data_IF_013111462512
#
_entry.id   IF_013111462512
#
_cell.length_a   1.000
_cell.length_b   1.000
_cell.length_c   1.000
_cell.angle_alpha   90.00
_cell.angle_beta   90.00
_cell.angle_gamma   90.00
#
_symmetry.space_group_name_H-M   'P 1'
#
loop_
_entity.id
_entity.type
_entity.pdbx_description
1 polymer ?
#
# COMPACT_ATOMS: atom_id res chain seq x y z
N UNK A 1 -33.75 28.27 5.60
CA UNK A 1 -33.49 27.23 5.56
C UNK A 1 -34.99 26.48 6.12
N UNK A 2 -35.04 25.46 4.62
CA UNK A 2 -37.00 25.12 5.18
C UNK A 2 -36.48 24.25 6.63
N UNK A 3 -37.08 24.43 7.26
CA UNK A 3 -37.74 23.75 8.61
C UNK A 3 -38.79 22.90 8.69
N UNK A 4 -38.68 21.91 7.71
CA UNK A 4 -39.13 20.72 7.74
C UNK A 4 -39.95 20.21 9.17
N UNK A 5 -41.46 20.29 9.26
CA UNK A 5 -42.46 19.38 10.28
C UNK A 5 -41.30 17.84 10.41
N UNK A 6 -41.06 17.22 9.48
CA UNK A 6 -39.77 16.21 9.56
C UNK A 6 -38.50 16.26 9.97
N UNK A 7 -37.84 17.99 10.35
CA UNK A 7 -36.27 17.90 10.89
C UNK A 7 -36.26 17.41 12.00
N UNK A 8 -36.89 17.09 12.86
CA UNK A 8 -36.47 16.85 14.50
C UNK A 8 -36.15 14.92 14.30
N UNK A 9 -36.22 14.18 13.15
CA UNK A 9 -35.58 12.58 12.97
C UNK A 9 -34.30 13.14 13.45
N UNK A 10 -33.53 13.87 12.89
CA UNK A 10 -32.46 14.62 12.95
C UNK A 10 -31.36 14.32 14.21
N UNK A 11 -32.60 14.44 15.33
CA UNK A 11 -32.44 14.36 16.63
C UNK A 11 -32.02 12.70 16.99
N UNK A 12 -31.98 11.98 16.33
CA UNK A 12 -31.97 10.68 16.49
C UNK A 12 -30.55 10.03 16.33
N UNK A 13 -29.69 10.72 15.13
CA UNK A 13 -28.79 10.37 15.01
C UNK A 13 -28.00 11.19 16.59
N UNK A 14 -27.05 9.52 16.38
CA UNK A 14 -25.88 9.55 17.56
C UNK A 14 -24.18 9.96 16.53
N UNK A 15 -23.94 10.81 17.36
CA UNK A 15 -22.14 10.92 17.37
C UNK A 15 -21.22 10.91 18.18
N UNK A 16 -20.80 9.63 18.00
CA UNK A 16 -19.81 9.05 18.23
C UNK A 16 -18.34 9.70 18.21
N UNK A 17 -17.38 10.57 18.90
CA UNK A 17 -16.32 10.98 19.05
C UNK A 17 -14.63 10.54 19.48
N UNK A 18 -14.17 9.77 18.58
CA UNK A 18 -13.02 9.21 19.44
C UNK A 18 -11.70 10.49 19.69
N UNK A 19 -11.59 9.39 21.27
CA UNK A 19 -10.79 10.83 22.40
C UNK A 19 -9.93 11.36 21.86
N UNK A 20 -9.51 12.70 22.11
CA UNK A 20 -8.43 13.50 21.57
C UNK A 20 -7.22 13.33 22.25
N UNK A 21 -6.01 14.04 22.08
CA UNK A 21 -4.80 13.60 22.17
C UNK A 21 -4.52 12.02 22.30
N UNK A 22 -5.23 11.12 21.64
CA UNK A 22 -4.86 9.51 21.52
C UNK A 22 -4.82 9.25 20.02
N UNK A 23 -3.71 8.38 20.18
CA UNK A 23 -3.87 7.58 18.59
C UNK A 23 -4.96 7.31 18.86
N UNK A 24 -5.37 6.74 17.28
CA UNK A 24 -6.05 5.74 16.86
C UNK A 24 -5.23 4.80 15.84
N UNK A 25 -6.17 3.58 15.67
CA UNK A 25 -5.82 2.22 14.75
C UNK A 25 -6.95 2.36 14.07
N UNK A 26 -7.27 2.76 12.18
CA UNK A 26 -8.60 1.94 12.07
C UNK A 26 -8.11 0.63 10.96
N UNK A 27 -8.23 -0.17 11.63
CA UNK A 27 -7.90 -1.70 11.07
C UNK A 27 -9.27 -2.40 10.16
N UNK A 28 -8.89 -2.46 8.47
CA UNK A 28 -9.65 -3.49 7.79
C UNK A 28 -9.42 -4.41 7.59
N UNK A 29 -10.16 -5.41 7.41
CA UNK A 29 -10.34 -6.93 7.53
C UNK A 29 -11.14 -7.11 5.58
N UNK A 30 -11.16 -8.37 5.49
CA UNK A 30 -11.59 -8.76 4.05
C UNK A 30 -12.82 -9.78 4.34
N UNK A 31 -14.11 -8.68 4.10
CA UNK A 31 -14.93 -9.64 4.63
C UNK A 31 -15.12 -11.00 3.69
N UNK A 32 -15.02 -12.32 4.24
CA UNK A 32 -15.39 -13.72 3.65
C UNK A 32 -14.39 -14.12 2.55
N UNK A 33 -12.72 -13.39 3.26
CA UNK A 33 -11.95 -13.30 2.08
C UNK A 33 -11.55 -15.04 1.82
N UNK A 34 -11.78 -15.41 2.48
CA UNK A 34 -11.44 -17.35 1.92
C UNK A 34 -12.26 -17.65 0.81
N UNK A 35 -13.65 -17.45 0.94
CA UNK A 35 -14.30 -17.68 -0.70
C UNK A 35 -13.81 -17.02 -1.67
N UNK A 36 -13.56 -15.66 -1.34
CA UNK A 36 -12.97 -14.54 -2.28
C UNK A 36 -11.82 -15.12 -2.85
N UNK A 37 -10.65 -14.99 -2.26
CA UNK A 37 -9.22 -16.13 -3.26
C UNK A 37 -9.75 -17.49 -3.41
N UNK A 38 -10.88 -18.53 -3.15
CA UNK A 38 -11.20 -19.43 -3.92
C UNK A 38 -11.30 -19.24 -5.20
N UNK A 39 -12.89 -18.51 -5.23
CA UNK A 39 -13.25 -17.75 -6.20
C UNK A 39 -12.18 -17.43 -7.04
N UNK A 40 -11.34 -16.54 -7.06
CA UNK A 40 -10.36 -15.81 -8.01
C UNK A 40 -9.01 -16.64 -7.89
N UNK A 41 -8.87 -17.82 -7.74
CA UNK A 41 -7.96 -18.52 -7.72
C UNK A 41 -6.56 -18.23 -7.37
N UNK A 42 -6.47 -17.68 -6.22
CA UNK A 42 -5.37 -16.87 -5.19
C UNK A 42 -4.20 -18.69 -5.69
N UNK A 43 -3.12 -18.07 -5.53
CA UNK A 43 -1.88 -18.91 -5.28
C UNK A 43 -1.63 -19.05 -3.90
N UNK A 44 -1.45 -20.25 -3.48
CA UNK A 44 -1.29 -20.77 -1.97
C UNK A 44 -0.38 -21.33 -1.69
N UNK A 45 0.77 -21.09 -0.94
CA UNK A 45 0.22 -20.19 0.50
C UNK A 45 0.01 -18.70 0.27
N UNK A 46 0.81 -17.89 0.09
CA UNK A 46 0.46 -16.57 -0.34
C UNK A 46 0.44 -16.20 -1.86
N UNK A 47 -0.22 -14.86 -1.95
CA UNK A 47 -0.36 -14.88 -3.71
C UNK A 47 0.25 -13.61 -3.76
N UNK A 48 1.07 -13.51 -4.21
CA UNK A 48 2.66 -11.82 -4.21
C UNK A 48 1.26 -10.82 -5.07
N UNK A 49 0.60 -11.19 -6.17
CA UNK A 49 -0.20 -10.74 -7.00
C UNK A 49 -1.77 -9.80 -5.49
N UNK A 50 -1.91 -10.23 -4.73
CA UNK A 50 -3.01 -10.04 -3.55
C UNK A 50 -2.63 -9.22 -2.64
N UNK A 51 -1.18 -9.28 -2.46
CA UNK A 51 -0.55 -9.00 -1.02
C UNK A 51 -0.05 -7.47 -1.72
N UNK A 52 0.23 -7.51 -3.07
CA UNK A 52 0.56 -6.45 -3.88
C UNK A 52 -0.55 -5.26 -4.25
N UNK A 53 -1.43 -6.12 -4.40
CA UNK A 53 -2.65 -5.20 -4.64
C UNK A 53 -3.22 -4.71 -3.30
N UNK A 54 -3.20 -5.11 -2.12
CA UNK A 54 -3.28 -4.61 -0.96
C UNK A 54 -2.19 -3.71 -0.93
N UNK A 55 -1.14 -3.60 -1.27
CA UNK A 55 -0.39 -2.85 -0.90
C UNK A 55 -0.70 -1.28 -1.48
N UNK A 56 -1.03 -1.57 -2.19
CA UNK A 56 -1.29 -0.27 -3.30
C UNK A 56 -2.35 0.44 -3.08
N UNK A 57 -3.54 0.17 -2.19
CA UNK A 57 -4.73 0.18 -1.81
C UNK A 57 -4.40 1.23 -0.35
N UNK A 58 -3.27 0.75 0.45
CA UNK A 58 -2.51 1.35 1.33
C UNK A 58 -2.37 2.32 1.30
N UNK A 59 -1.80 2.52 0.20
CA UNK A 59 -0.73 3.73 -0.47
C UNK A 59 -1.67 4.55 -0.60
N UNK A 60 -2.81 4.23 -1.47
CA UNK A 60 -3.40 5.20 -1.73
C UNK A 60 -4.46 5.80 -0.95
N UNK A 61 -5.23 4.95 0.17
CA UNK A 61 -5.54 5.65 1.44
C UNK A 61 -4.29 6.75 2.24
N UNK A 62 -2.81 6.21 2.12
CA UNK A 62 -2.38 7.40 2.68
C UNK A 62 -1.86 8.36 2.23
N UNK A 63 -1.80 8.69 0.31
CA UNK A 63 -2.19 9.23 -0.50
C UNK A 63 -3.23 10.36 -0.09
N UNK A 64 -4.51 10.09 0.18
CA UNK A 64 -6.15 10.56 0.05
C UNK A 64 -5.52 11.25 1.73
N UNK A 65 -5.45 10.58 2.85
CA UNK A 65 -5.50 11.07 3.96
C UNK A 65 -3.72 11.57 5.17
N UNK A 66 -3.74 12.64 4.65
CA UNK A 66 -2.15 13.01 5.20
C UNK A 66 -1.99 12.93 6.74
N UNK A 67 -3.14 12.61 7.53
CA UNK A 67 -3.39 12.08 8.81
C UNK A 67 -2.57 10.87 9.19
N UNK A 68 -2.61 9.91 8.10
CA UNK A 68 -1.80 8.80 8.58
C UNK A 68 -0.35 8.87 7.70
N UNK A 69 0.17 8.40 9.47
CA UNK A 69 2.00 8.21 9.00
C UNK A 69 2.33 7.36 9.06
N UNK A 70 1.50 6.07 9.53
CA UNK A 70 2.37 4.53 9.33
C UNK A 70 0.96 3.19 9.06
N UNK A 71 1.35 2.66 8.41
CA UNK A 71 0.65 1.49 8.30
C UNK A 71 1.24 0.25 8.37
N UNK A 72 0.04 -1.09 8.44
CA UNK A 72 0.68 -2.29 8.42
C UNK A 72 -0.01 -3.02 7.86
N UNK A 73 0.00 -4.44 6.89
CA UNK A 73 -0.72 -5.07 6.60
C UNK A 73 -0.23 -6.63 6.78
N UNK A 74 -0.59 -8.00 6.38
CA UNK A 74 -0.58 -8.88 5.82
C UNK A 74 -2.00 -9.65 5.81
N UNK A 75 -1.89 -10.71 4.91
CA UNK A 75 -2.97 -11.60 4.16
C UNK A 75 -3.79 -10.66 3.87
N UNK A 76 -5.14 -10.71 4.28
CA UNK A 76 -6.40 -9.94 3.47
C UNK A 76 -6.61 -8.62 4.97
N UNK A 77 -5.83 -8.27 5.44
CA UNK A 77 -5.94 -6.92 6.70
C UNK A 77 -5.45 -5.66 6.75
N UNK A 78 -5.56 -4.63 6.92
CA UNK A 78 -4.73 -3.42 6.54
C UNK A 78 -4.80 -2.71 8.03
N UNK A 79 -4.11 -2.01 8.48
CA UNK A 79 -4.11 -0.89 9.60
C UNK A 79 -3.19 0.25 9.72
N UNK A 80 -4.51 0.93 9.96
CA UNK A 80 -3.78 2.69 9.93
C UNK A 80 -3.61 3.03 11.19
N UNK A 81 -2.27 3.74 11.00
CA UNK A 81 -1.87 4.86 12.45
C UNK A 81 -2.37 6.50 12.18
N UNK A 82 -3.52 6.62 12.85
CA UNK A 82 -4.16 8.11 12.52
C UNK A 82 -3.20 8.70 14.16
N UNK A 83 -2.26 10.13 13.55
CA UNK A 83 -1.70 10.98 14.17
C UNK A 83 -2.77 11.12 15.97
N UNK A 84 -1.88 11.17 16.77
CA UNK A 84 -2.82 11.61 18.18
C UNK A 84 -3.12 13.31 18.27
N UNK A 85 -2.88 14.33 16.70
CA UNK A 85 -3.73 15.28 17.04
C UNK A 85 -4.32 15.58 16.06
N UNK A 86 -4.74 14.73 14.83
CA UNK A 86 -5.46 14.73 14.02
C UNK A 86 -6.87 15.77 14.23
N UNK A 87 -6.92 16.28 13.53
CA UNK A 87 -8.74 17.02 13.64
C UNK A 87 -9.86 16.37 13.01
N UNK A 88 -8.85 15.53 11.63
CA UNK A 88 -10.11 15.22 10.89
C UNK A 88 -11.62 14.63 10.74
N UNK A 89 -12.61 15.32 9.99
CA UNK A 89 -13.70 15.40 10.55
C UNK A 89 -14.36 15.28 11.98
N UNK A 90 -13.49 16.45 12.57
CA UNK A 90 -14.00 16.52 14.41
C UNK A 90 -13.94 15.04 15.35
N UNK A 91 -13.07 14.28 14.66
CA UNK A 91 -12.55 12.98 15.02
C UNK A 91 -14.06 12.20 15.22
N UNK A 92 -15.33 12.40 14.03
CA UNK A 92 -16.20 11.70 14.63
C UNK A 92 -16.15 10.55 13.83
N UNK A 93 -16.09 8.94 14.69
CA UNK A 93 -16.16 7.94 14.37
C UNK A 93 -16.64 6.96 13.07
N UNK A 94 -17.62 7.48 12.76
CA UNK A 94 -18.29 7.09 11.97
C UNK A 94 -17.78 7.37 10.11
N UNK A 95 -17.58 8.81 10.19
CA UNK A 95 -17.33 9.26 9.50
C UNK A 95 -15.73 8.81 8.82
N UNK A 96 -14.75 8.75 10.12
CA UNK A 96 -13.26 8.14 10.12
C UNK A 96 -13.53 6.70 9.36
N UNK A 97 -14.25 5.73 9.83
CA UNK A 97 -14.33 4.75 9.65
C UNK A 97 -14.49 4.46 8.42
N UNK A 98 -15.91 4.92 8.00
CA UNK A 98 -16.78 4.53 6.81
C UNK A 98 -15.75 5.16 5.76
N UNK A 99 -15.28 6.07 5.57
CA UNK A 99 -14.41 7.07 4.52
C UNK A 99 -13.30 6.06 4.18
N UNK A 100 -12.75 5.61 5.09
CA UNK A 100 -11.55 4.91 5.51
C UNK A 100 -11.64 3.07 4.55
N UNK A 101 -12.54 3.03 5.14
CA UNK A 101 -12.73 1.13 4.53
C UNK A 101 -13.41 1.23 3.11
N UNK A 102 -14.53 2.42 2.78
CA UNK A 102 -15.00 2.54 1.27
C UNK A 102 -14.14 2.97 0.26
N UNK A 103 -12.93 3.96 0.52
CA UNK A 103 -11.79 4.21 -0.47
C UNK A 103 -10.62 3.11 -0.60
N UNK A 104 -10.59 2.30 0.74
CA UNK A 104 -9.43 1.37 0.32
C UNK A 104 -10.39 0.40 -0.90
N UNK A 105 -11.84 -0.26 -0.24
CA UNK A 105 -12.68 -1.23 -0.94
C UNK A 105 -12.66 -0.62 -2.39
N UNK A 106 -12.62 0.95 -2.79
CA UNK A 106 -12.79 1.11 -4.15
C UNK A 106 -11.59 1.33 -5.06
N UNK A 107 -10.51 1.58 -4.18
CA UNK A 107 -9.15 1.58 -4.78
C UNK A 107 -8.37 -0.08 -5.28
N UNK A 108 -9.01 -0.87 -4.25
CA UNK A 108 -9.23 -2.34 -4.55
C UNK A 108 -9.49 -2.38 -5.90
N UNK A 109 -10.83 -2.46 -6.14
CA UNK A 109 -12.06 -2.87 -7.48
C UNK A 109 -10.93 -1.91 -8.71
N UNK A 110 -10.95 -0.61 -8.35
CA UNK A 110 -9.72 0.52 -9.44
C UNK A 110 -8.58 -0.48 -9.66
N UNK A 111 -7.92 -0.49 -8.70
CA UNK A 111 -6.69 -1.47 -8.68
C UNK A 111 -6.58 -2.77 -9.26
N UNK A 112 -7.51 -3.40 -9.12
CA UNK A 112 -7.79 -4.53 -9.49
C UNK A 112 -6.95 -5.36 -10.89
N UNK A 113 -7.09 -4.69 -12.01
CA UNK A 113 -6.78 -5.13 -13.31
C UNK A 113 -5.11 -5.17 -12.96
N UNK A 114 -4.65 -4.08 -12.58
CA UNK A 114 -3.34 -3.93 -12.69
C UNK A 114 -2.35 -5.11 -12.16
N UNK A 115 -3.32 -5.85 -10.93
CA UNK A 115 -2.20 -7.31 -10.46
C UNK A 115 -3.04 -8.34 -10.81
N UNK A 116 -4.46 -8.48 -11.55
CA UNK A 116 -4.94 -9.33 -11.83
C UNK A 116 -5.54 -9.43 -13.17
N UNK A 117 -4.55 -9.15 -14.62
CA UNK A 117 -5.16 -8.61 -15.95
C UNK A 117 -5.79 -9.52 -16.45
N UNK A 118 -5.44 -10.65 -16.29
CA UNK A 118 -6.27 -12.45 -16.63
C UNK A 118 -6.95 -13.09 -16.27
N UNK A 119 -8.01 -11.70 -14.92
CA UNK A 119 -8.59 -12.67 -14.26
C UNK A 119 -9.72 -10.84 -14.32
N UNK A 120 -11.18 -11.40 -14.10
CA UNK A 120 -12.20 -10.81 -13.98
C UNK A 120 -12.25 -10.70 -12.58
N UNK A 121 -12.28 -10.12 -11.69
CA UNK A 121 -13.75 -9.62 -10.33
C UNK A 121 -14.92 -10.42 -10.92
N UNK A 122 -15.48 -11.56 -10.25
CA UNK A 122 -16.35 -12.14 -10.16
C UNK A 122 -17.43 -11.34 -9.77
N UNK A 123 -16.80 -11.08 -8.54
CA UNK A 123 -17.97 -10.01 -7.52
C UNK A 123 -17.39 -9.04 -6.56
N UNK A 124 -17.85 -7.78 -6.38
CA UNK A 124 -17.06 -7.21 -5.14
C UNK A 124 -16.92 -7.35 -3.99
N UNK A 125 -15.25 -7.27 -3.68
CA UNK A 125 -15.28 -7.26 -2.46
C UNK A 125 -15.40 -6.52 -1.18
N UNK A 126 -15.90 -7.17 -0.19
CA UNK A 126 -16.08 -6.11 0.87
C UNK A 126 -14.95 -6.31 2.26
N UNK A 127 -14.82 -5.14 3.02
CA UNK A 127 -13.94 -5.38 3.78
C UNK A 127 -15.08 -4.75 5.30
N UNK A 128 -14.54 -5.08 6.21
CA UNK A 128 -15.09 -4.69 7.45
C UNK A 128 -13.75 -3.98 7.74
N UNK A 129 -14.35 -2.33 8.67
CA UNK A 129 -13.30 -2.04 9.58
C UNK A 129 -13.73 -1.60 10.84
N UNK A 130 -12.89 -1.15 11.77
CA UNK A 130 -12.61 -1.14 13.12
C UNK A 130 -11.67 -0.04 13.67
N UNK A 131 -12.69 1.09 14.55
CA UNK A 131 -11.40 2.13 15.18
C UNK A 131 -10.97 1.58 16.45
N UNK A 132 -9.94 1.31 16.93
CA UNK A 132 -9.06 1.43 18.18
C UNK A 132 -8.82 2.72 18.41
N UNK A 133 -8.54 2.51 20.22
CA UNK A 133 -8.56 4.09 20.67
C UNK A 133 -6.72 3.74 21.40
N UNK A 134 -5.50 4.06 21.32
CA UNK A 134 -4.74 3.96 21.92
C UNK A 134 -4.16 5.43 22.47
N UNK A 135 -3.97 5.43 24.42
CA UNK A 135 -3.17 6.37 24.86
C UNK A 135 -2.42 6.79 24.87
N UNK A 136 -1.00 5.70 24.58
CA UNK A 136 0.41 5.91 24.34
C UNK A 136 0.88 5.24 23.07
N UNK A 137 2.34 5.67 23.60
CA UNK A 137 3.16 5.26 22.29
C UNK A 137 3.43 3.63 22.34
N UNK A 138 3.78 3.26 23.58
CA UNK A 138 3.96 1.61 24.30
C UNK A 138 2.88 0.75 23.83
N UNK A 139 1.78 0.89 23.71
CA UNK A 139 0.24 0.53 23.49
C UNK A 139 0.14 0.21 21.79
N UNK A 140 0.34 1.29 21.05
CA UNK A 140 0.49 1.70 20.08
C UNK A 140 1.65 0.36 18.98
N UNK A 141 3.15 0.72 19.44
CA UNK A 141 4.08 -0.47 19.46
C UNK A 141 3.55 -1.98 19.77
N UNK A 142 3.01 -1.80 20.46
CA UNK A 142 2.52 -3.68 21.00
C UNK A 142 1.66 -4.11 20.15
N UNK A 143 0.67 -3.03 19.68
CA UNK A 143 -0.65 -3.52 18.93
C UNK A 143 0.06 -4.00 17.50
N UNK A 144 1.39 -2.94 17.15
CA UNK A 144 1.87 -3.68 15.92
C UNK A 144 2.85 -4.37 15.52
N UNK A 145 3.37 -5.25 17.11
CA UNK A 145 4.40 -6.13 17.01
C UNK A 145 3.43 -7.23 17.59
N UNK A 146 2.10 -7.31 17.98
CA UNK A 146 0.76 -8.28 17.80
C UNK A 146 0.52 -8.59 16.69
N UNK A 147 0.14 -7.38 15.52
CA UNK A 147 0.05 -7.94 14.75
C UNK A 147 0.65 -8.45 13.74
N UNK A 148 2.42 -8.22 13.75
CA UNK A 148 3.30 -9.23 12.96
C UNK A 148 3.39 -10.16 13.48
N UNK A 149 3.64 -10.45 14.99
CA UNK A 149 3.51 -11.93 15.46
C UNK A 149 2.89 -12.76 14.90
N UNK A 150 1.04 -12.46 14.83
CA UNK A 150 0.24 -13.07 13.83
C UNK A 150 0.49 -13.39 12.77
N UNK A 151 0.90 -12.58 11.74
CA UNK A 151 1.50 -12.85 10.80
C UNK A 151 2.79 -13.97 10.21
N UNK A 152 3.38 -13.83 11.50
CA UNK A 152 4.44 -15.24 11.68
C UNK A 152 3.61 -16.56 11.87
N UNK A 153 2.83 -16.45 12.73
CA UNK A 153 2.20 -17.81 13.07
C UNK A 153 1.53 -17.81 11.83
N UNK A 154 0.54 -17.38 11.71
CA UNK A 154 -0.43 -17.47 10.23
C UNK A 154 0.70 -18.09 9.11
N UNK A 155 1.56 -17.24 8.52
CA UNK A 155 2.52 -17.84 7.53
C UNK A 155 2.89 -19.10 7.99
N UNK A 156 4.28 -19.52 8.99
CA UNK A 156 4.06 -20.70 8.99
C UNK A 156 3.18 -21.74 9.23
N UNK A 157 2.32 -21.37 9.75
CA UNK A 157 1.15 -22.67 9.69
C UNK A 157 0.60 -22.71 8.59
N UNK A 158 0.07 -21.49 7.68
CA UNK A 158 0.03 -21.76 6.29
C UNK A 158 0.75 -22.77 5.42
N UNK A 159 2.04 -21.87 5.37
CA UNK A 159 3.19 -22.72 4.70
C UNK A 159 3.13 -24.45 5.22
N UNK A 160 2.91 -24.54 5.85
CA UNK A 160 2.62 -26.24 6.43
C UNK A 160 1.66 -26.91 5.69
N UNK A 161 0.37 -26.32 6.02
CA UNK A 161 -0.53 -26.86 5.81
C UNK A 161 -0.84 -27.10 4.27
N UNK A 162 -0.11 -25.74 3.08
CA UNK A 162 -0.89 -26.25 1.98
C UNK A 162 0.49 -26.96 1.36
N UNK A 163 1.60 -27.05 1.75
CA UNK A 163 2.66 -27.81 1.12
C UNK A 163 2.09 -29.26 1.61
N UNK A 164 1.37 -29.81 2.89
CA UNK A 164 1.01 -30.83 2.80
C UNK A 164 -0.24 -31.52 2.24
N UNK A 165 -0.94 -30.39 1.77
CA UNK A 165 -2.16 -30.45 1.10
C UNK A 165 -1.81 -30.86 -0.50
N UNK A 166 -0.87 -30.05 -1.22
CA UNK A 166 -0.79 -29.93 -2.56
C UNK A 166 0.84 -30.62 -2.84
N UNK A 167 1.81 -31.14 -1.72
CA UNK A 167 2.99 -31.90 -2.16
C UNK A 167 2.45 -33.40 -1.69
N UNK A 168 1.82 -33.45 -0.81
CA UNK A 168 1.85 -34.43 0.06
C UNK A 168 0.50 -35.34 0.19
N UNK A 169 -0.45 -34.87 -0.66
CA UNK A 169 -1.96 -35.59 -1.15
C UNK A 169 -3.14 -35.61 -0.17
N UNK A 170 -2.85 -34.73 1.16
CA UNK A 170 -3.24 -34.63 2.01
C UNK A 170 -4.71 -33.84 2.06
N UNK A 171 -5.75 -34.50 3.02
CA UNK A 171 -7.16 -33.58 2.55
C UNK A 171 -6.79 -32.77 3.60
N UNK A 172 -7.62 -31.80 3.41
CA UNK A 172 -7.95 -30.66 4.25
C UNK A 172 -8.11 -30.83 5.41
N UNK A 173 -8.79 -31.75 6.31
CA UNK A 173 -8.71 -32.14 7.31
C UNK A 173 -7.90 -32.75 7.91
N UNK A 174 -7.27 -34.19 7.20
CA UNK A 174 -6.03 -35.10 7.46
C UNK A 174 -4.56 -33.59 7.71
N UNK A 175 -4.88 -32.83 7.28
CA UNK A 175 -3.18 -31.88 7.49
C UNK A 175 -3.65 -30.96 8.78
N UNK A 176 -4.83 -30.70 8.96
CA UNK A 176 -5.30 -29.68 9.80
C UNK A 176 -5.35 -30.55 11.19
N UNK A 177 -5.69 -31.61 10.80
CA UNK A 177 -5.38 -32.79 12.51
C UNK A 177 -3.86 -33.27 12.60
N UNK A 178 -3.24 -33.31 11.45
CA UNK A 178 -1.84 -33.64 11.72
C UNK A 178 -1.12 -32.07 12.15
N UNK A 179 -1.74 -31.03 11.72
CA UNK A 179 -1.05 -29.86 12.22
C UNK A 179 -1.12 -29.39 14.05
N UNK A 180 -2.52 -29.64 14.36
CA UNK A 180 -3.22 -29.12 15.54
C UNK A 180 -2.40 -29.92 16.88
N UNK A 181 -1.54 -30.56 16.59
CA UNK A 181 -0.25 -31.24 17.87
C UNK A 181 1.04 -30.18 17.61
N UNK A 182 1.17 -29.96 16.84
CA UNK A 182 2.71 -29.17 16.24
C UNK A 182 2.79 -28.22 17.18
N UNK A 183 4.25 -27.96 17.52
CA UNK A 183 4.69 -26.54 18.00
C UNK A 183 5.52 -25.85 16.97
N UNK A 184 6.12 -24.48 17.18
CA UNK A 184 7.04 -23.95 15.92
C UNK A 184 7.57 -24.16 15.24
N UNK A 185 8.87 -25.15 16.42
CA UNK A 185 10.06 -26.01 15.85
C UNK A 185 9.98 -27.13 15.31
N UNK A 186 8.81 -28.13 15.27
CA UNK A 186 7.95 -28.90 14.50
C UNK A 186 7.63 -28.64 13.18
N UNK A 187 6.73 -27.32 13.04
CA UNK A 187 6.68 -27.03 12.06
C UNK A 187 7.48 -26.53 10.62
N UNK A 188 8.91 -26.08 11.46
CA UNK A 188 10.09 -25.52 10.58
C UNK A 188 10.95 -26.74 10.45
N UNK A 189 10.57 -28.04 11.29
CA UNK A 189 11.37 -29.38 10.86
C UNK A 189 10.95 -30.07 9.62
N UNK A 190 9.16 -30.01 9.75
CA UNK A 190 8.38 -30.63 8.97
C UNK A 190 8.46 -29.56 7.88
N UNK A 191 8.56 -28.32 7.47
CA UNK A 191 9.25 -27.74 6.56
C UNK A 191 10.44 -28.25 5.33
N UNK A 192 11.07 -28.14 6.38
CA UNK A 192 12.87 -28.52 5.71
C UNK A 192 13.07 -29.66 5.75
N UNK A 193 12.36 -30.91 6.66
CA UNK A 193 12.86 -32.15 6.43
C UNK A 193 11.84 -32.88 4.89
N UNK A 194 10.59 -32.85 4.92
CA UNK A 194 9.77 -32.79 3.78
C UNK A 194 9.58 -32.43 2.75
N UNK A 195 9.44 -30.81 2.85
CA UNK A 195 9.68 -29.79 1.61
C UNK A 195 10.98 -29.40 1.12
N UNK A 196 11.88 -29.61 2.00
CA UNK A 196 13.41 -28.73 1.16
C UNK A 196 12.81 -27.41 1.73
N UNK A 197 12.14 -26.93 2.28
CA UNK A 197 11.68 -25.53 2.29
C UNK A 197 12.46 -24.72 3.20
N UNK A 198 13.24 -24.12 4.04
CA UNK A 198 13.74 -23.42 5.00
C UNK A 198 12.86 -22.56 5.06
N UNK A 199 11.86 -22.18 5.78
CA UNK A 199 11.43 -21.08 6.58
C UNK A 199 12.28 -19.57 6.50
N UNK A 200 12.99 -19.36 6.99
CA UNK A 200 14.09 -18.23 7.09
C UNK A 200 14.34 -17.73 5.77
N UNK A 201 14.73 -18.23 4.53
CA UNK A 201 14.77 -17.99 3.74
C UNK A 201 13.26 -17.78 2.23
N UNK A 202 11.96 -17.64 3.20
CA UNK A 202 11.19 -17.70 2.53
C UNK A 202 10.69 -15.80 2.31
N UNK A 203 10.08 -14.97 1.34
CA UNK A 203 10.44 -13.69 1.24
C UNK A 203 9.82 -13.35 2.61
N UNK A 204 10.43 -11.95 2.86
CA UNK A 204 10.31 -11.23 3.78
C UNK A 204 8.62 -10.53 4.29
N UNK A 205 7.88 -10.21 3.16
CA UNK A 205 6.72 -9.51 2.84
C UNK A 205 5.69 -11.34 3.56
N UNK A 206 6.15 -11.92 3.36
CA UNK A 206 5.14 -13.32 3.56
C UNK A 206 5.33 -13.26 5.09
N UNK A 207 6.51 -13.09 5.46
CA UNK A 207 7.02 -13.73 6.95
C UNK A 207 6.75 -12.11 7.92
N UNK A 208 6.32 -11.45 7.51
CA UNK A 208 6.45 -9.83 8.30
C UNK A 208 6.01 -9.29 8.24
N UNK A 209 4.77 -9.44 6.75
CA UNK A 209 3.57 -8.87 6.29
C UNK A 209 4.57 -7.27 5.57
N UNK A 210 3.67 -6.06 5.54
CA UNK A 210 4.56 -5.11 4.61
C UNK A 210 3.96 -3.68 5.67
N UNK A 211 5.46 -2.88 5.86
CA UNK A 211 4.96 -1.87 6.49
C UNK A 211 5.32 -0.44 5.71
N UNK A 212 4.37 -0.12 5.45
CA UNK A 212 4.20 1.75 4.87
C UNK A 212 4.19 2.97 5.55
N UNK A 213 5.36 3.72 5.40
CA UNK A 213 5.49 4.82 6.14
C UNK A 213 5.59 5.71 5.72
N UNK A 214 5.07 6.99 5.87
CA UNK A 214 5.11 8.48 5.26
C UNK A 214 6.66 8.91 5.88
N UNK A 215 7.40 9.60 4.66
CA UNK A 215 8.58 9.89 4.80
C UNK A 215 8.70 11.48 4.91
N UNK A 216 9.02 11.79 6.08
CA UNK A 216 9.10 12.83 6.85
C UNK A 216 10.30 13.92 6.03
N UNK A 217 11.15 13.16 5.39
CA UNK A 217 12.30 13.23 4.99
C UNK A 217 12.06 14.05 3.11
N UNK A 218 11.01 13.59 2.67
CA UNK A 218 10.73 13.40 1.14
C UNK A 218 10.51 15.28 0.78
N UNK A 219 11.88 15.56 0.22
CA UNK A 219 12.05 16.79 -1.00
C UNK A 219 11.09 16.63 -2.08
N UNK A 220 10.05 17.39 -2.26
CA UNK A 220 9.11 17.74 -3.37
C UNK A 220 9.99 17.94 -4.62
N UNK A 221 11.08 17.80 -5.51
CA UNK A 221 10.97 18.14 -6.91
C UNK A 221 10.70 19.06 -7.30
N UNK A 222 10.76 20.67 -6.60
CA UNK A 222 9.79 21.35 -7.48
C UNK A 222 10.22 21.16 -8.66
N UNK A 223 9.31 20.85 -9.60
CA UNK A 223 9.04 21.02 -11.24
C UNK A 223 9.63 22.29 -11.57
N UNK A 224 11.23 22.30 -12.34
CA UNK A 224 11.44 23.74 -13.12
C UNK A 224 10.17 25.19 -12.75
N UNK A 225 10.22 26.13 -11.80
CA UNK A 225 10.08 27.44 -12.17
C UNK A 225 11.05 27.43 -13.51
N UNK A 226 10.57 27.66 -14.28
CA UNK A 226 11.11 28.12 -15.78
C UNK A 226 11.10 29.48 -15.45
N UNK A 227 12.44 30.16 -15.07
CA UNK A 227 12.63 31.40 -15.20
C UNK A 227 12.39 31.98 -16.53
N UNK A 228 11.38 32.82 -16.81
CA UNK A 228 11.32 33.13 -18.69
C UNK A 228 11.95 34.66 -17.74
N UNK A 229 12.99 34.93 -18.24
CA UNK A 229 14.12 35.83 -18.29
C UNK A 229 15.44 35.82 -18.85
N UNK A 230 15.88 35.25 -19.70
CA UNK A 230 17.12 35.35 -20.33
C UNK A 230 17.34 34.26 -21.65
N UNK A 231 15.89 34.22 -22.50
CA UNK A 231 15.68 33.94 -23.65
C UNK A 231 15.22 35.12 -24.81
N UNK A 232 15.78 36.58 -24.83
CA UNK A 232 15.18 37.36 -25.78
C UNK A 232 16.33 37.61 -27.08
N UNK A 233 17.37 36.72 -26.63
CA UNK A 233 18.54 36.92 -27.80
C UNK A 233 19.31 36.06 -29.24
N UNK A 234 18.82 35.17 -28.94
CA UNK A 234 19.18 34.10 -30.02
C UNK A 234 18.13 33.62 -31.19
N UNK A 235 16.99 34.41 -31.13
CA UNK A 235 15.88 34.40 -32.33
C UNK A 235 16.35 34.96 -33.60
N UNK A 236 17.66 35.20 -33.97
CA UNK A 236 17.73 35.99 -34.86
C UNK A 236 19.09 35.89 -35.91
N UNK A 237 19.42 34.55 -35.22
CA UNK A 237 20.24 34.03 -35.82
C UNK A 237 20.03 32.76 -36.34
N UNK A 238 18.87 31.85 -35.85
CA UNK A 238 18.11 31.06 -36.24
C UNK A 238 17.45 31.12 -37.82
N UNK A 239 17.37 32.18 -38.17
CA UNK A 239 16.37 32.41 -39.58
C UNK A 239 16.95 33.08 -40.88
N UNK A 240 18.46 32.92 -40.09
CA UNK A 240 19.61 33.54 -41.84
C UNK A 240 19.86 32.06 -42.42
N UNK A 241 19.63 30.93 -41.66
CA UNK A 241 20.34 30.06 -42.65
C UNK A 241 19.51 28.88 -43.39
N UNK A 242 18.20 29.57 -42.89
CA UNK A 242 16.98 28.32 -42.97
C UNK A 242 16.19 29.36 -44.89
N UNK A 243 17.28 30.56 -45.43
CA UNK A 243 16.80 30.99 -46.95
C UNK A 243 17.50 30.97 -47.81
N UNK A 244 18.23 30.13 -47.88
CA UNK A 244 19.32 29.93 -49.01
C UNK A 244 19.81 28.19 -49.51
N UNK A 245 18.29 28.19 -49.96
CA UNK A 245 18.75 26.86 -50.98
C UNK A 245 16.66 26.21 -51.42
N UNK A 246 16.79 27.14 -52.60
CA UNK A 246 15.88 27.79 -53.69
C UNK A 246 15.03 26.09 -53.71
N UNK A 247 13.57 26.62 -54.26
CA UNK A 247 12.80 26.60 -55.32
C UNK A 247 12.98 25.38 -56.38
N UNK A 248 11.95 24.55 -56.54
CA UNK A 248 11.33 24.10 -57.94
C UNK A 248 9.80 23.15 -57.57
N UNK A 249 8.90 23.36 -58.48
CA UNK A 249 7.82 23.36 -58.87
C UNK A 249 6.26 22.68 -58.22
N UNK A 250 5.15 23.19 -58.37
CA UNK A 250 3.83 22.81 -58.32
C UNK A 250 3.78 21.21 -58.91
N UNK A 251 2.70 20.39 -58.27
CA UNK A 251 1.97 20.11 -59.33
C UNK A 251 0.87 18.90 -58.40
N UNK A 252 -0.45 19.21 -58.29
CA UNK A 252 -1.74 18.84 -58.20
C UNK A 252 -1.62 17.32 -57.65
N UNK A 253 -2.68 16.68 -56.87
CA UNK A 253 -3.54 15.62 -56.52
C UNK A 253 -3.42 14.61 -55.41
N UNK A 254 -4.39 14.97 -54.63
CA UNK A 254 -5.80 13.98 -53.83
C UNK A 254 -4.96 12.58 -53.48
N UNK A 255 -6.01 12.44 -52.10
CA UNK A 255 -6.77 11.39 -51.49
C UNK A 255 -6.45 10.05 -51.63
N UNK A 256 -6.25 9.02 -50.47
CA UNK A 256 -6.72 8.17 -49.69
C UNK A 256 -6.13 6.64 -49.86
N UNK A 257 -6.05 5.82 -49.45
CA UNK A 257 -6.17 4.17 -49.04
C UNK A 257 -4.88 3.36 -48.42
N UNK A 258 -5.08 3.65 -47.02
CA UNK A 258 -5.29 1.84 -46.39
C UNK A 258 -4.17 0.93 -46.99
N UNK A 259 -3.36 0.22 -46.57
CA UNK A 259 -3.31 -1.32 -46.51
C UNK A 259 -1.59 -1.54 -46.13
N UNK A 260 -1.36 -2.51 -44.96
CA UNK A 260 -0.43 -3.43 -44.99
C UNK A 260 1.12 -3.38 -44.40
N UNK A 261 0.29 -3.23 -43.08
CA UNK A 261 1.60 -4.02 -42.52
C UNK A 261 1.77 -5.37 -41.99
N UNK A 262 2.70 -6.20 -42.61
CA UNK A 262 3.25 -7.73 -42.34
C UNK A 262 4.30 -7.12 -41.27
N UNK A 263 4.30 -8.80 -40.62
CA UNK A 263 4.80 -9.60 -39.91
C UNK A 263 6.74 -9.50 -39.32
N UNK A 264 7.09 -9.29 -38.36
CA UNK A 264 7.64 -10.15 -37.94
C UNK A 264 8.30 -9.87 -36.55
N UNK A 265 7.82 -11.09 -35.43
CA UNK A 265 8.82 -11.87 -34.39
C UNK A 265 9.89 -11.49 -34.19
N UNK A 266 10.39 -10.91 -33.07
CA UNK A 266 11.08 -12.44 -31.80
C UNK A 266 10.94 -11.58 -30.41
N UNK A 267 10.26 -12.47 -29.26
CA UNK A 267 10.36 -12.45 -27.93
C UNK A 267 11.60 -13.13 -27.27
N UNK A 268 12.49 -12.85 -26.87
CA UNK A 268 12.94 -13.38 -25.77
C UNK A 268 12.81 -13.38 -24.12
N UNK A 269 12.48 -14.63 -23.66
CA UNK A 269 12.54 -14.68 -22.49
C UNK A 269 13.23 -14.84 -21.30
N UNK A 270 14.13 -13.75 -20.93
CA UNK A 270 15.01 -14.00 -20.08
C UNK A 270 15.84 -12.64 -19.89
N UNK A 271 15.51 -11.81 -18.90
CA UNK A 271 15.71 -11.12 -17.71
C UNK A 271 15.30 -10.78 -16.56
N UNK A 272 15.23 -11.90 -15.68
CA UNK A 272 14.98 -11.67 -14.32
C UNK A 272 16.21 -11.19 -13.52
N UNK A 273 16.21 -9.59 -13.33
CA UNK A 273 17.28 -9.39 -12.74
C UNK A 273 17.38 -8.89 -11.45
N UNK A 274 17.88 -9.44 -10.39
CA UNK A 274 17.73 -9.00 -8.66
C UNK A 274 17.37 -7.69 -8.64
N UNK A 275 15.81 -7.40 -7.55
CA UNK A 275 16.33 -5.82 -6.93
C UNK A 275 17.56 -5.32 -6.19
N UNK A 276 18.17 -4.31 -6.33
CA UNK A 276 18.99 -3.98 -5.77
C UNK A 276 18.51 -3.20 -4.47
N UNK A 277 19.53 -4.02 -2.97
CA UNK A 277 19.39 -3.84 -2.01
C UNK A 277 19.01 -1.42 -1.52
N UNK A 278 18.48 -2.01 -0.09
CA UNK A 278 18.84 -0.95 0.95
C UNK A 278 19.90 0.23 0.48
N UNK A 279 19.02 1.74 0.08
CA UNK A 279 20.27 2.68 0.31
C UNK A 279 18.86 3.47 0.49
N UNK A 280 18.46 4.52 1.28
CA UNK A 280 17.44 5.60 2.10
C UNK A 280 17.19 6.41 0.65
N UNK A 281 16.33 5.55 -0.16
CA UNK A 281 15.91 6.76 -1.23
C UNK A 281 15.30 7.99 -0.50
N UNK A 282 15.99 8.95 -0.24
CA UNK A 282 15.12 10.45 0.11
C UNK A 282 13.82 11.08 -1.07
N UNK A 283 13.73 10.20 -1.85
CA UNK A 283 12.95 10.75 -3.20
C UNK A 283 11.78 9.91 -3.40
N UNK A 284 11.70 9.00 -2.40
CA UNK A 284 10.06 8.74 -2.60
C UNK A 284 9.16 9.05 -1.16
N UNK A 285 7.94 9.47 -1.45
CA UNK A 285 6.91 10.07 -0.38
C UNK A 285 6.58 9.24 0.32
N UNK A 286 6.60 7.63 0.87
CA UNK A 286 6.17 6.48 1.35
C UNK A 286 7.43 5.84 1.01
N UNK A 287 7.66 5.06 2.17
CA UNK A 287 8.44 3.86 2.90
C UNK A 287 7.79 2.65 2.63
N UNK A 288 8.11 1.52 1.82
CA UNK A 288 7.89 0.39 2.11
C UNK A 288 9.07 -0.47 2.52
N UNK A 289 8.55 -1.28 3.59
CA UNK A 289 10.25 -2.07 4.18
C UNK A 289 9.26 -2.96 5.30
N UNK A 290 9.58 -4.25 5.44
CA UNK A 290 9.68 -5.70 6.05
C UNK A 290 10.26 -6.21 7.25
N UNK A 291 10.54 -5.08 7.64
CA UNK A 291 11.37 -4.94 8.85
C UNK A 291 10.78 -5.61 9.91
N UNK A 292 11.62 -5.91 11.21
CA UNK A 292 10.86 -6.30 12.27
C UNK A 292 10.33 -5.20 13.30
N UNK A 293 8.91 -5.07 13.79
CA UNK A 293 8.52 -3.86 14.12
C UNK A 293 8.61 -4.65 15.87
N UNK A 294 8.72 -5.84 16.18
CA UNK A 294 8.72 -6.40 17.70
C UNK A 294 10.32 -5.67 18.20
N UNK A 295 11.16 -5.41 17.64
CA UNK A 295 12.18 -4.32 18.40
C UNK A 295 12.44 -3.57 18.51
N UNK A 296 12.86 -3.20 19.29
CA UNK A 296 13.28 -1.31 19.58
C UNK A 296 14.42 -0.35 18.12
N UNK A 297 15.04 -1.42 17.60
CA UNK A 297 15.56 -1.08 16.16
C UNK A 297 14.93 -0.29 15.42
N UNK A 298 13.83 -0.78 14.84
CA UNK A 298 12.60 -0.08 13.78
C UNK A 298 12.39 1.14 13.86
N UNK A 299 11.80 0.94 15.58
CA UNK A 299 11.10 2.55 16.13
C UNK A 299 12.37 3.48 16.17
N UNK A 300 13.80 3.10 16.67
CA UNK A 300 14.66 3.76 16.57
C UNK A 300 14.89 4.89 15.64
N UNK A 301 15.14 4.04 14.25
CA UNK A 301 15.25 4.23 12.84
C UNK A 301 13.86 4.81 12.59
N UNK A 302 12.66 5.02 12.88
CA UNK A 302 11.71 5.66 11.97
C UNK A 302 11.04 6.01 13.43
N UNK A 303 11.86 6.96 14.38
CA UNK A 303 11.33 7.51 15.71
C UNK A 303 10.38 8.93 15.26
N UNK A 304 10.55 9.53 14.15
CA UNK A 304 9.88 10.64 13.81
C UNK A 304 8.56 9.99 13.47
N UNK A 305 8.00 9.00 13.69
CA UNK A 305 6.33 8.67 13.27
C UNK A 305 5.58 8.88 14.76
N UNK A 306 6.24 9.26 15.72
CA UNK A 306 5.91 9.48 16.58
C UNK A 306 6.54 11.02 17.45
N UNK A 307 7.38 11.52 17.08
CA UNK A 307 7.85 12.95 16.99
C UNK A 307 6.94 13.65 16.78
N UNK A 308 6.42 14.54 17.84
CA UNK A 308 6.60 16.23 17.02
C UNK A 308 7.37 17.15 16.00
N UNK A 309 6.59 17.46 14.80
CA UNK A 309 7.73 18.39 14.09
C UNK A 309 7.88 19.64 15.08
N UNK A 310 9.47 19.55 15.41
CA UNK A 310 9.58 20.93 15.88
C UNK A 310 9.42 22.26 15.54
N UNK A 311 8.10 22.62 15.77
CA UNK A 311 7.96 24.40 15.27
C UNK A 311 9.45 25.05 15.79
N UNK A 312 9.65 25.30 14.16
CA UNK A 312 10.80 26.04 14.24
C UNK A 312 10.07 26.97 15.25
N UNK A 313 10.89 27.45 16.43
CA UNK A 313 11.04 28.74 17.15
C UNK A 313 11.48 29.42 16.34
N UNK A 314 10.51 30.59 15.91
CA UNK A 314 11.11 31.95 15.40
C UNK A 314 11.59 32.64 16.47
N UNK A 315 12.82 32.91 16.29
CA UNK A 315 13.86 33.78 17.00
C UNK A 315 13.25 35.25 17.40
N UNK A 316 12.72 35.16 18.89
CA UNK A 316 12.23 36.42 19.29
C UNK A 316 13.43 37.28 18.87
N UNK A 317 13.16 37.95 18.17
CA UNK A 317 13.71 39.88 18.02
C UNK A 317 13.26 40.39 19.28
N UNK A 318 14.36 40.04 20.15
CA UNK A 318 14.36 41.22 21.02
C UNK A 318 14.64 42.78 20.56
N UNK A 319 13.62 43.07 20.83
CA UNK A 319 13.82 44.71 20.46
C UNK A 319 14.18 45.18 22.23
N UNK A 320 15.36 45.72 21.79
CA UNK A 320 16.33 46.82 22.60
C UNK A 320 15.81 48.09 22.17
#
# INVERSE_FOLDING_TARGET
MANSKFAYVKLFEEEKKILLNCYFVVRIDGSDFKKFIKQHEYVKPNDLRGLNLMNECAISVLKNYDEIDFCYGHSDEFSFLFRKSTKLWNRRHDKILTNVVSYFTSSFIFNWKKYFPNKELVYPPSFDARIIVYPTEDEIKDYFSWRQADCHINTQYNECFWNLVLKSNYTHEEAYKFLLTTQTKDKNELLFTRFNINYNNLPEIFRRGTIIIRNKNYKKNNALKINTTQHVQNDEEWKKQINQHTHIENSDIDLCHISNVDTNNNCDPDSLKPYPNDQSNTTDKFITTHENLITETFWNKYDFVFKKKKELKCKEYSHS
#
